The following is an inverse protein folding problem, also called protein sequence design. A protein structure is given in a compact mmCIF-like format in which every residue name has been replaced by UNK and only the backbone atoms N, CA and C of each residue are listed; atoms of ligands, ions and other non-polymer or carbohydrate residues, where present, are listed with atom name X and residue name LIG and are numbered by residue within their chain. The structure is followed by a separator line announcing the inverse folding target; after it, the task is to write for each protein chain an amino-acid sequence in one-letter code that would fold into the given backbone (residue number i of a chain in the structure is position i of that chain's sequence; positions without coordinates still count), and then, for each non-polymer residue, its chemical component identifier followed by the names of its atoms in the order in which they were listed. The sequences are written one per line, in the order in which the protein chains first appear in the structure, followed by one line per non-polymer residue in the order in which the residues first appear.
data_IF_279364937637
#
_entry.id   IF_279364937637
#
_cell.length_a   1.000
_cell.length_b   1.000
_cell.length_c   1.000
_cell.angle_alpha   90.00
_cell.angle_beta   90.00
_cell.angle_gamma   90.00
#
_symmetry.space_group_name_H-M   'P 1'
#
loop_
_entity.id
_entity.type
_entity.pdbx_description
1 polymer ?
#
# COMPACT_ATOMS: atom_id res chain seq x y z
N UNK A 1 -8.35 -1.21 -22.90
CA UNK A 1 -9.44 -0.96 -23.61
C UNK A 1 -8.84 -0.45 -25.05
N UNK A 2 -10.22 -0.74 -25.89
CA UNK A 2 -9.66 -0.89 -27.43
C UNK A 2 -10.73 -0.07 -28.03
N UNK A 3 -11.90 0.57 -27.55
CA UNK A 3 -12.83 0.91 -28.04
C UNK A 3 -13.01 2.40 -27.26
N UNK A 4 -13.02 3.63 -28.42
CA UNK A 4 -13.51 4.65 -28.03
C UNK A 4 -12.41 5.63 -27.87
N UNK A 5 -11.43 6.18 -29.42
CA UNK A 5 -10.65 7.26 -29.15
C UNK A 5 -11.22 8.75 -29.07
N UNK A 6 -11.86 8.60 -29.47
CA UNK A 6 -12.32 10.17 -29.95
C UNK A 6 -13.22 10.99 -29.33
N UNK A 7 -13.65 10.54 -27.77
CA UNK A 7 -14.35 11.37 -26.65
C UNK A 7 -13.50 10.98 -24.96
N UNK A 8 -12.65 11.78 -24.84
CA UNK A 8 -11.66 11.55 -23.18
C UNK A 8 -12.95 11.94 -22.44
N UNK A 9 -14.06 11.95 -22.66
CA UNK A 9 -15.45 11.94 -21.40
C UNK A 9 -16.21 10.52 -21.54
N UNK A 10 -16.21 10.30 -22.31
CA UNK A 10 -17.06 8.35 -22.69
C UNK A 10 -15.58 7.66 -22.37
N UNK A 11 -14.43 7.48 -22.48
CA UNK A 11 -13.67 7.20 -22.13
C UNK A 11 -13.14 7.26 -20.53
N UNK A 12 -13.32 7.86 -19.89
CA UNK A 12 -13.22 8.45 -18.15
C UNK A 12 -14.63 7.97 -17.76
N UNK A 13 -16.06 8.31 -18.29
CA UNK A 13 -16.87 7.01 -18.12
C UNK A 13 -16.96 5.56 -18.09
N UNK A 14 -16.70 5.20 -19.16
CA UNK A 14 -15.84 3.65 -18.86
C UNK A 14 -15.13 3.33 -18.21
N UNK A 15 -13.69 4.03 -18.45
CA UNK A 15 -12.67 4.29 -17.19
C UNK A 15 -13.45 3.66 -15.39
N UNK A 16 -14.26 4.38 -15.06
CA UNK A 16 -14.71 4.65 -14.04
C UNK A 16 -16.06 3.79 -13.96
N UNK A 17 -16.55 3.25 -14.78
CA UNK A 17 -17.34 1.70 -14.55
C UNK A 17 -16.32 0.56 -14.22
N UNK A 18 -15.61 0.77 -15.15
CA UNK A 18 -14.26 -0.85 -15.17
C UNK A 18 -14.17 -0.59 -14.06
N UNK A 19 -13.40 0.51 -13.17
CA UNK A 19 -12.68 0.55 -12.15
C UNK A 19 -13.57 0.05 -10.63
N UNK A 20 -15.16 0.27 -10.94
CA UNK A 20 -15.91 -0.39 -10.29
C UNK A 20 -15.92 -1.73 -9.86
N UNK A 21 -16.51 -2.38 -11.59
CA UNK A 21 -16.13 -3.62 -11.46
C UNK A 21 -14.90 -4.88 -11.24
N UNK A 22 -13.63 -4.04 -11.63
CA UNK A 22 -12.71 -4.29 -11.44
C UNK A 22 -12.34 -4.94 -9.65
N UNK A 23 -12.61 -3.42 -9.00
CA UNK A 23 -12.94 -3.56 -7.59
C UNK A 23 -13.51 -4.52 -6.44
N UNK A 24 -14.94 -4.49 -7.12
CA UNK A 24 -16.06 -5.80 -6.93
C UNK A 24 -15.02 -6.70 -7.05
N UNK A 25 -14.78 -7.65 -8.12
CA UNK A 25 -14.41 -8.38 -8.28
C UNK A 25 -13.15 -8.74 -7.37
N UNK A 26 -12.14 -7.83 -7.11
CA UNK A 26 -11.14 -7.45 -6.28
C UNK A 26 -11.51 -8.04 -5.09
N UNK A 27 -12.82 -8.09 -4.06
CA UNK A 27 -13.30 -8.24 -3.20
C UNK A 27 -13.66 -9.61 -3.14
N UNK A 28 -14.30 -9.89 -3.89
CA UNK A 28 -14.87 -11.12 -4.22
C UNK A 28 -13.45 -12.39 -4.20
N UNK A 29 -12.57 -11.92 -5.07
CA UNK A 29 -10.86 -12.66 -5.24
C UNK A 29 -9.61 -11.55 -4.73
N UNK A 30 -9.57 -11.51 -3.91
CA UNK A 30 -8.53 -11.21 -3.22
C UNK A 30 -7.05 -11.17 -3.44
N UNK A 31 -7.26 -12.33 -3.77
CA UNK A 31 -5.69 -13.33 -3.94
C UNK A 31 -5.27 -13.20 -5.66
N UNK A 32 -6.05 -12.51 -6.36
CA UNK A 32 -6.12 -12.50 -7.50
C UNK A 32 -5.12 -11.42 -8.25
N UNK A 33 -4.41 -11.34 -8.70
CA UNK A 33 -3.15 -10.35 -9.32
C UNK A 33 -3.67 -9.38 -10.76
N UNK A 34 -4.36 -10.67 -11.27
CA UNK A 34 -4.77 -10.11 -12.61
C UNK A 34 -6.06 -8.73 -12.34
N UNK A 35 -6.91 -9.16 -11.50
CA UNK A 35 -7.37 -7.77 -10.87
C UNK A 35 -7.19 -6.27 -10.69
N UNK A 36 -5.84 -6.28 -9.58
CA UNK A 36 -4.99 -5.48 -9.61
C UNK A 36 -4.23 -4.87 -10.99
N UNK A 37 -3.84 -5.55 -11.70
CA UNK A 37 -3.28 -5.47 -12.99
C UNK A 37 -3.92 -4.54 -13.66
N UNK A 38 -5.22 -4.43 -14.10
CA UNK A 38 -6.95 -3.96 -14.33
C UNK A 38 -6.63 -2.69 -13.76
N UNK A 39 -6.68 -2.70 -12.30
CA UNK A 39 -7.02 -1.68 -11.19
C UNK A 39 -5.67 -0.51 -11.47
N UNK A 40 -4.53 -0.82 -11.70
CA UNK A 40 -3.46 -0.31 -12.01
C UNK A 40 -3.29 0.69 -13.45
N UNK A 41 -3.73 -0.30 -14.77
CA UNK A 41 -3.85 0.63 -16.17
C UNK A 41 -5.09 1.87 -15.64
N UNK A 42 -6.31 1.60 -15.01
CA UNK A 42 -7.40 2.35 -14.55
C UNK A 42 -7.18 3.27 -13.49
N UNK A 43 -5.72 3.37 -13.15
CA UNK A 43 -5.58 4.37 -12.23
C UNK A 43 -5.08 5.86 -12.68
N UNK A 44 -4.88 6.16 -14.01
CA UNK A 44 -4.36 6.83 -14.74
C UNK A 44 -5.52 8.01 -14.78
N UNK A 45 -4.51 9.27 -14.37
CA UNK A 45 -3.34 9.68 -14.82
C UNK A 45 -2.59 9.95 -13.06
N UNK A 46 -3.12 8.82 -12.24
CA UNK A 46 -2.90 8.63 -10.75
C UNK A 46 -1.39 7.99 -10.06
N UNK A 47 -0.36 8.63 -10.57
CA UNK A 47 1.08 7.73 -10.92
C UNK A 47 1.55 6.77 -9.42
N UNK A 48 0.88 7.28 -8.64
CA UNK A 48 1.06 6.61 -6.99
C UNK A 48 0.06 5.12 -6.87
N UNK A 49 -0.92 5.52 -7.32
CA UNK A 49 -2.21 4.62 -7.52
C UNK A 49 -1.73 3.56 -8.35
N UNK A 50 -1.16 4.29 -9.53
CA UNK A 50 -0.37 2.86 -10.59
C UNK A 50 0.44 2.29 -10.03
N UNK A 51 1.21 2.37 -9.41
CA UNK A 51 2.84 2.08 -9.17
C UNK A 51 2.21 0.60 -7.58
N UNK A 52 0.84 1.33 -7.12
CA UNK A 52 0.75 0.80 -6.03
C UNK A 52 -0.33 -0.22 -6.42
N UNK A 53 -1.16 -0.47 -7.68
CA UNK A 53 -1.80 -1.78 -7.92
C UNK A 53 -0.88 -2.67 -8.65
N UNK A 54 -0.11 -2.04 -9.66
CA UNK A 54 1.20 -2.43 -10.07
C UNK A 54 1.68 -4.09 -9.28
N UNK A 55 2.83 -2.90 -8.31
CA UNK A 55 2.79 -3.80 -7.35
C UNK A 55 2.39 -4.86 -6.42
N UNK A 56 0.98 -4.53 -5.99
CA UNK A 56 -0.07 -5.30 -5.04
C UNK A 56 -0.43 -6.56 -6.16
N UNK A 57 -0.75 -6.51 -7.47
CA UNK A 57 -0.76 -7.35 -8.14
C UNK A 57 0.47 -9.06 -8.45
N UNK A 58 1.47 -8.55 -8.05
CA UNK A 58 2.80 -9.54 -7.59
C UNK A 58 2.96 -9.51 -6.88
N UNK A 59 1.93 -9.21 -5.58
CA UNK A 59 2.80 -9.68 -4.09
C UNK A 59 1.17 -9.97 -3.82
N UNK A 60 0.23 -10.50 -4.00
CA UNK A 60 -0.54 -11.31 -3.70
C UNK A 60 -0.38 -13.11 -4.01
N UNK A 61 -1.19 -13.99 -3.73
CA UNK A 61 -0.51 -15.47 -3.36
C UNK A 61 -1.09 -15.68 -5.26
N UNK A 62 -1.93 -15.17 -6.15
CA UNK A 62 -2.00 -15.75 -7.11
C UNK A 62 -1.61 -14.51 -8.23
N UNK A 63 -0.18 -14.24 -8.49
CA UNK A 63 0.71 -13.08 -8.82
C UNK A 63 0.19 -13.10 -10.53
N UNK A 64 -0.22 -11.95 -10.96
CA UNK A 64 -0.36 -11.40 -12.30
C UNK A 64 1.60 -11.24 -12.90
N UNK A 65 1.72 -12.27 -13.51
CA UNK A 65 3.32 -11.98 -13.76
C UNK A 65 3.79 -10.95 -14.96
N UNK A 66 2.58 -11.05 -15.57
CA UNK A 66 2.49 -10.16 -17.15
C UNK A 66 2.25 -9.08 -16.32
N UNK A 67 2.18 -8.24 -15.42
CA UNK A 67 2.20 -6.97 -14.82
C UNK A 67 3.79 -6.60 -14.83
N UNK A 68 4.94 -7.61 -14.60
CA UNK A 68 6.42 -7.17 -14.86
C UNK A 68 6.78 -6.47 -15.87
N UNK A 69 6.02 -6.70 -17.02
CA UNK A 69 6.31 -6.11 -18.51
C UNK A 69 5.27 -4.69 -18.27
N UNK A 70 3.92 -4.96 -18.12
CA UNK A 70 3.06 -3.66 -18.01
C UNK A 70 3.65 -2.33 -17.33
N UNK A 71 3.87 -2.86 -16.30
CA UNK A 71 4.84 -1.80 -15.20
C UNK A 71 5.66 -0.90 -15.95
N UNK A 72 6.48 -1.47 -16.58
CA UNK A 72 7.42 -0.94 -17.53
C UNK A 72 6.98 0.39 -18.00
N UNK A 73 5.59 0.63 -18.72
CA UNK A 73 4.87 1.56 -19.33
C UNK A 73 4.91 2.91 -18.46
N UNK A 74 4.65 2.32 -16.85
CA UNK A 74 4.66 3.42 -15.87
C UNK A 74 6.21 4.19 -16.27
N UNK A 75 7.40 3.13 -15.76
CA UNK A 75 8.55 3.25 -15.68
C UNK A 75 9.03 4.32 -16.58
N UNK A 76 9.59 3.27 -18.11
CA UNK A 76 10.13 4.25 -18.67
C UNK A 76 9.87 5.59 -19.15
N UNK A 77 8.73 5.94 -19.19
CA UNK A 77 8.55 7.40 -19.45
C UNK A 77 8.88 8.61 -18.86
N UNK A 78 8.39 7.93 -17.33
CA UNK A 78 9.41 8.92 -16.28
C UNK A 78 10.23 8.78 -15.61
N UNK A 79 11.17 7.84 -16.10
CA UNK A 79 12.74 7.58 -16.19
C UNK A 79 13.57 8.60 -17.04
N UNK A 80 12.99 8.16 -18.17
CA UNK A 80 13.28 8.80 -19.53
C UNK A 80 12.77 10.59 -19.62
N UNK A 81 12.04 10.95 -18.71
CA UNK A 81 12.12 12.37 -18.43
C UNK A 81 10.86 13.00 -19.92
N UNK A 82 10.58 11.94 -20.66
CA UNK A 82 9.62 11.88 -21.65
C UNK A 82 8.32 12.21 -21.34
N UNK A 83 7.35 11.47 -19.53
CA UNK A 83 6.53 11.91 -19.13
C UNK A 83 5.81 13.22 -19.06
N UNK A 84 4.30 13.42 -18.77
CA UNK A 84 4.04 14.58 -18.67
C UNK A 84 3.99 15.25 -17.22
N UNK A 85 4.09 16.29 -16.93
CA UNK A 85 4.13 17.16 -15.82
C UNK A 85 3.69 16.33 -14.32
N UNK A 86 4.41 16.29 -13.55
CA UNK A 86 3.89 15.21 -12.25
C UNK A 86 4.61 16.11 -11.56
N UNK A 87 3.92 16.02 -9.92
CA UNK A 87 4.31 16.48 -8.58
C UNK A 87 6.05 15.89 -8.57
N UNK A 88 6.55 16.50 -8.12
CA UNK A 88 7.89 15.92 -7.62
C UNK A 88 8.04 14.81 -6.84
N UNK A 89 7.44 14.88 -6.06
CA UNK A 89 7.51 13.34 -4.99
C UNK A 89 7.24 12.62 -5.28
N UNK A 90 5.76 12.21 -6.43
CA UNK A 90 5.30 10.95 -6.85
C UNK A 90 6.47 10.90 -8.28
N UNK A 91 6.88 11.88 -9.18
CA UNK A 91 7.86 11.37 -9.96
C UNK A 91 9.23 10.72 -9.59
N UNK A 92 10.00 11.13 -8.53
CA UNK A 92 10.76 10.75 -7.43
C UNK A 92 10.51 9.64 -6.98
N UNK A 93 9.38 9.09 -6.52
CA UNK A 93 9.53 7.79 -5.73
C UNK A 93 8.89 6.86 -7.08
N UNK A 94 8.44 7.56 -8.38
CA UNK A 94 8.80 6.33 -9.84
C UNK A 94 9.29 5.76 -9.83
N UNK A 95 10.59 7.16 -10.06
CA UNK A 95 12.36 6.45 -10.04
C UNK A 95 12.84 5.88 -9.23
N UNK A 96 12.55 6.14 -8.08
CA UNK A 96 13.52 5.24 -6.95
C UNK A 96 12.53 3.87 -7.34
N UNK A 97 11.45 3.53 -7.34
CA UNK A 97 10.96 2.10 -7.74
C UNK A 97 10.89 1.20 -8.80
N UNK A 98 11.55 2.17 -9.94
CA UNK A 98 12.19 1.69 -11.03
C UNK A 98 13.00 1.59 -11.02
N UNK A 99 14.16 2.29 -10.79
CA UNK A 99 15.49 1.52 -10.61
C UNK A 99 15.61 0.51 -9.49
N UNK A 100 14.74 0.29 -8.24
CA UNK A 100 14.63 -1.24 -7.62
C UNK A 100 13.90 -2.21 -8.28
N UNK A 101 13.32 -1.78 -9.14
CA UNK A 101 12.50 -3.29 -10.01
C UNK A 101 13.49 -3.67 -10.86
N UNK A 102 14.10 -2.28 -11.73
CA UNK A 102 14.88 -2.99 -13.41
C UNK A 102 15.84 -3.12 -12.74
N UNK A 103 16.63 -2.63 -11.77
CA UNK A 103 18.10 -2.85 -11.69
C UNK A 103 18.97 -1.94 -12.56
N UNK A 104 18.31 -1.06 -13.34
CA UNK A 104 18.62 -0.37 -14.25
C UNK A 104 18.58 1.29 -13.84
N UNK A 105 19.36 2.40 -14.34
CA UNK A 105 19.49 3.70 -13.82
C UNK A 105 19.95 3.84 -12.58
N UNK A 106 21.12 2.87 -11.78
CA UNK A 106 21.42 3.14 -10.51
C UNK A 106 22.30 4.29 -10.57
N UNK A 107 23.13 4.98 -11.39
CA UNK A 107 23.21 6.24 -11.37
C UNK A 107 22.88 7.44 -10.68
N UNK A 108 21.65 7.36 -11.33
CA UNK A 108 20.72 8.07 -11.04
C UNK A 108 19.85 8.48 -9.58
N UNK A 109 20.07 6.95 -8.85
CA UNK A 109 18.96 6.71 -8.07
C UNK A 109 19.40 7.43 -6.73
N UNK A 110 20.41 7.77 -6.14
CA UNK A 110 20.65 8.86 -5.04
C UNK A 110 19.85 10.07 -5.37
N UNK A 111 19.74 10.39 -6.68
CA UNK A 111 19.32 11.90 -6.65
C UNK A 111 17.82 11.71 -7.02
N UNK A 112 17.56 10.78 -6.89
CA UNK A 112 15.94 10.50 -7.35
C UNK A 112 15.64 10.25 -5.40
N UNK A 113 16.11 9.39 -4.80
CA UNK A 113 15.75 9.40 -3.46
C UNK A 113 15.99 10.68 -3.03
N UNK A 114 17.24 11.50 -2.42
CA UNK A 114 17.36 12.89 -2.42
C UNK A 114 16.19 13.87 -2.69
N UNK A 115 15.47 13.24 -4.03
CA UNK A 115 14.56 14.37 -4.66
C UNK A 115 13.28 13.49 -3.83
N UNK A 116 13.09 12.58 -3.62
CA UNK A 116 11.86 11.77 -2.61
C UNK A 116 11.61 12.22 -0.99
N UNK A 117 12.81 12.53 -0.84
CA UNK A 117 12.75 12.60 0.49
C UNK A 117 12.87 14.10 0.98
N UNK A 118 13.19 14.94 0.05
CA UNK A 118 13.30 17.01 0.14
C UNK A 118 11.88 17.12 0.03
N UNK A 119 11.20 16.27 -0.72
CA UNK A 119 9.64 16.65 -1.01
C UNK A 119 8.50 15.85 0.12
N UNK A 120 8.96 14.82 0.37
CA UNK A 120 8.14 13.84 1.23
C UNK A 120 7.47 14.77 2.49
N UNK A 121 8.19 15.44 3.00
CA UNK A 121 7.75 16.09 4.56
C UNK A 121 6.91 17.14 4.18
N UNK A 122 6.58 17.69 3.12
CA UNK A 122 5.68 18.74 2.54
C UNK A 122 4.85 18.45 2.11
N UNK A 123 4.95 17.41 1.42
CA UNK A 123 3.68 16.47 0.69
C UNK A 123 2.65 15.79 1.83
N UNK A 124 3.98 15.10 2.75
CA UNK A 124 2.66 14.83 3.99
C UNK A 124 1.82 16.12 4.96
N UNK A 125 2.62 17.21 4.86
CA UNK A 125 1.72 18.51 5.63
C UNK A 125 0.81 19.22 4.90
N UNK A 126 1.27 19.76 3.01
CA UNK A 126 -0.05 19.82 2.83
C UNK A 126 -1.08 19.21 2.00
N UNK A 127 -0.53 17.51 1.90
CA UNK A 127 -1.72 16.32 1.94
C UNK A 127 -2.85 16.98 2.40
N UNK A 128 -3.11 16.67 3.61
CA UNK A 128 -4.13 16.69 4.01
C UNK A 128 -4.76 15.49 4.64
N UNK A 129 -6.11 15.10 3.84
CA UNK A 129 -6.98 14.22 3.78
C UNK A 129 -6.29 13.26 2.79
N UNK A 130 -5.75 14.10 1.44
CA UNK A 130 -4.93 13.46 0.06
C UNK A 130 -4.09 12.36 0.51
N UNK A 131 -3.31 12.92 1.30
CA UNK A 131 -2.17 12.02 2.11
C UNK A 131 -2.52 10.86 2.81
N UNK A 132 -3.97 10.53 3.03
CA UNK A 132 -4.15 9.60 4.07
C UNK A 132 -4.48 8.36 2.79
N UNK A 133 -4.51 8.91 1.62
CA UNK A 133 -4.82 7.60 0.44
C UNK A 133 -3.02 7.35 -0.06
N UNK A 134 -2.74 8.13 -0.54
CA UNK A 134 -1.46 8.68 -0.84
C UNK A 134 -0.27 7.22 0.17
N UNK A 135 0.00 8.19 1.56
CA UNK A 135 0.53 6.98 2.21
C UNK A 135 0.29 5.71 2.94
N UNK A 136 -0.85 5.02 2.70
CA UNK A 136 -0.99 4.03 2.50
C UNK A 136 -0.57 2.97 1.31
N UNK A 137 -1.13 3.57 0.04
CA UNK A 137 -0.04 3.27 -1.46
C UNK A 137 1.05 3.27 -1.21
N UNK A 138 2.02 3.97 -0.98
CA UNK A 138 3.26 4.35 -0.97
C UNK A 138 3.77 3.36 0.13
N UNK A 139 3.10 2.77 1.57
CA UNK A 139 3.06 1.98 2.32
C UNK A 139 3.04 0.86 1.99
N UNK A 140 2.57 0.32 1.24
CA UNK A 140 2.33 -1.05 0.58
C UNK A 140 3.44 -1.13 -0.67
N UNK A 141 3.59 0.10 -1.43
CA UNK A 141 4.41 -0.49 -2.38
C UNK A 141 5.89 -0.45 -2.13
N UNK A 142 6.37 0.48 -0.92
CA UNK A 142 7.86 0.26 -0.18
C UNK A 142 7.65 -1.15 0.86
N UNK A 143 6.55 -1.86 0.51
CA UNK A 143 6.05 -3.35 1.38
C UNK A 143 6.70 -4.40 0.18
N UNK A 144 6.34 -3.64 -0.80
CA UNK A 144 6.41 -4.90 -1.60
C UNK A 144 7.95 -4.71 -2.27
N UNK A 145 8.50 -3.94 -2.36
CA UNK A 145 9.86 -3.69 -3.32
C UNK A 145 10.61 -4.45 -1.93
N UNK A 146 10.44 -4.29 -0.75
CA UNK A 146 10.95 -5.51 0.60
C UNK A 146 10.91 -6.78 -0.12
N UNK A 147 9.65 -6.87 -0.42
CA UNK A 147 9.47 -8.79 -1.13
C UNK A 147 9.93 -8.95 -2.28
N UNK A 148 10.75 -7.64 -2.98
CA UNK A 148 11.35 -8.03 -4.44
C UNK A 148 9.92 -8.35 -5.46
N UNK A 149 9.28 -7.28 -5.06
CA UNK A 149 8.01 -7.25 -6.14
C UNK A 149 7.55 -9.09 -6.40
N UNK A 150 7.68 -9.26 -5.13
CA UNK A 150 6.87 -11.04 -5.12
C UNK A 150 8.10 -11.91 -5.43
N UNK A 151 9.36 -11.95 -5.62
CA UNK A 151 10.31 -12.64 -6.04
C UNK A 151 10.36 -13.80 -5.21
N UNK A 152 10.41 -15.39 -5.35
CA UNK A 152 10.26 -16.09 -4.50
C UNK A 152 12.32 -15.99 -4.02
N UNK A 153 12.91 -16.03 -4.57
CA UNK A 153 14.52 -15.59 -3.99
C UNK A 153 14.58 -14.60 -3.12
N UNK A 154 13.46 -13.71 -2.74
CA UNK A 154 13.81 -13.09 -1.76
C UNK A 154 13.12 -13.31 -0.32
N UNK A 155 13.96 -13.03 0.93
CA UNK A 155 14.44 -13.77 1.67
C UNK A 155 13.00 -13.76 2.62
N UNK A 156 12.31 -12.13 2.52
CA UNK A 156 10.63 -12.26 3.34
C UNK A 156 9.23 -13.14 2.78
N UNK A 157 10.18 -13.28 1.62
CA UNK A 157 9.16 -13.89 0.54
C UNK A 157 9.20 -15.68 1.20
N UNK A 158 10.98 -16.10 0.79
CA UNK A 158 10.92 -17.57 1.32
C UNK A 158 10.58 -17.35 3.14
N UNK A 159 10.81 -16.42 4.18
CA UNK A 159 9.54 -16.63 5.15
C UNK A 159 8.83 -16.81 5.27
N UNK A 160 7.65 -16.09 4.52
CA UNK A 160 6.20 -16.08 4.25
C UNK A 160 5.99 -17.83 3.81
N UNK A 161 7.13 -17.80 3.04
CA UNK A 161 6.26 -19.89 2.23
C UNK A 161 6.31 -20.86 2.95
N UNK A 162 7.83 -20.36 4.14
CA UNK A 162 7.72 -21.81 5.10
C UNK A 162 7.31 -21.24 6.20
N UNK A 163 6.54 -20.44 6.53
CA UNK A 163 5.18 -20.40 7.39
C UNK A 163 3.84 -20.66 7.13
N UNK A 164 3.39 -20.69 5.74
CA UNK A 164 2.42 -20.81 5.13
C UNK A 164 2.59 -22.72 4.91
N UNK A 165 3.25 -23.27 4.51
CA UNK A 165 3.45 -24.54 3.95
C UNK A 165 3.50 -25.49 5.47
N UNK A 166 2.56 -26.13 5.49
CA UNK A 166 2.29 -27.38 6.96
C UNK A 166 3.26 -28.39 6.58
N UNK A 167 3.86 -28.45 7.68
CA UNK A 167 4.70 -29.46 7.69
C UNK A 167 3.62 -30.96 7.10
N UNK A 168 4.11 -31.63 6.14
CA UNK A 168 3.82 -32.78 6.03
C UNK A 168 3.35 -33.68 7.14
N UNK A 169 2.55 -34.51 7.62
CA UNK A 169 2.19 -35.25 8.54
C UNK A 169 3.17 -36.69 8.19
N UNK A 170 3.80 -37.23 9.19
CA UNK A 170 4.64 -38.21 8.84
C UNK A 170 3.64 -39.48 8.19
N UNK A 171 3.75 -39.86 7.00
CA UNK A 171 3.06 -40.65 6.78
C UNK A 171 3.30 -42.24 7.72
N UNK A 172 2.42 -42.28 8.71
CA UNK A 172 2.47 -44.00 9.28
C UNK A 172 2.57 -44.73 8.42
N UNK A 173 3.52 -45.64 8.46
CA UNK A 173 4.00 -47.21 7.46
C UNK A 173 3.20 -47.53 8.59
N UNK A 174 2.13 -47.96 8.02
CA UNK A 174 1.27 -49.22 8.11
C UNK A 174 1.30 -49.93 7.19
N UNK A 175 1.93 -51.38 6.76
CA UNK A 175 1.63 -52.39 5.56
C UNK A 175 0.65 -52.85 6.14
N UNK A 176 -0.28 -52.91 5.17
CA UNK A 176 -0.31 -54.73 4.73
C UNK A 176 -0.75 -55.07 3.18
N UNK A 177 -1.27 -55.96 2.67
CA UNK A 177 -0.94 -56.08 0.99
C UNK A 177 -1.97 -55.69 -0.01
N UNK A 178 -2.14 -55.89 -0.98
CA UNK A 178 -2.70 -56.49 -2.15
C UNK A 178 -4.01 -57.18 -2.25
N UNK A 179 -4.70 -55.87 -3.51
CA UNK A 179 -5.63 -56.53 -4.04
C UNK A 179 -5.68 -56.02 -5.02
N UNK A 180 -5.96 -56.77 -6.41
CA UNK A 180 -5.75 -56.21 -7.84
C UNK A 180 -7.87 -55.52 -8.28
N UNK A 181 -7.25 -54.92 -9.23
CA UNK A 181 -8.15 -54.44 -10.73
C UNK A 181 -9.49 -53.96 -10.49
N UNK A 182 -9.50 -52.81 -11.04
CA UNK A 182 -10.50 -52.41 -12.18
C UNK A 182 -10.27 -51.19 -13.50
N UNK A 183 -10.39 -51.49 -14.55
CA UNK A 183 -9.49 -50.67 -15.60
C UNK A 183 -10.70 -49.64 -15.94
N UNK A 184 -10.33 -49.07 -16.89
CA UNK A 184 -10.91 -48.20 -18.13
C UNK A 184 -11.89 -46.93 -17.34
N UNK A 185 -11.68 -45.64 -18.15
CA UNK A 185 -11.59 -44.96 -18.91
C UNK A 185 -11.26 -43.90 -18.94
N UNK A 186 -10.33 -43.57 -19.82
CA UNK A 186 -9.98 -41.56 -20.47
C UNK A 186 -10.68 -41.75 -21.52
N UNK A 187 -11.36 -40.58 -22.17
CA UNK A 187 -10.64 -40.17 -23.38
C UNK A 187 -10.18 -38.74 -23.58
N UNK A 188 -8.68 -38.80 -24.15
CA UNK A 188 -8.38 -39.05 -25.44
C UNK A 188 -8.21 -36.94 -25.98
N UNK A 189 -7.02 -36.97 -25.98
CA UNK A 189 -6.79 -35.53 -26.48
C UNK A 189 -6.88 -35.97 -28.09
N UNK A 190 -7.43 -34.60 -28.78
CA UNK A 190 -6.78 -34.37 -30.18
C UNK A 190 -5.67 -32.66 -29.76
N UNK A 191 -4.66 -32.86 -30.25
CA UNK A 191 -3.64 -32.00 -30.30
C UNK A 191 -3.74 -30.80 -31.06
N UNK A 192 -3.84 -29.52 -30.83
CA UNK A 192 -3.31 -28.14 -31.69
C UNK A 192 -2.00 -28.15 -31.09
N UNK A 193 -0.81 -28.35 -31.69
CA UNK A 193 0.81 -27.99 -31.75
C UNK A 193 0.56 -26.57 -32.60
N UNK A 194 1.22 -25.80 -31.41
CA UNK A 194 1.93 -24.66 -31.29
C UNK A 194 1.74 -24.03 -29.98
N UNK A 195 2.64 -23.94 -29.08
CA UNK A 195 3.37 -23.79 -28.28
C UNK A 195 4.85 -23.41 -28.45
N UNK A 196 5.08 -21.97 -28.86
CA UNK A 196 7.12 -21.90 -28.73
C UNK A 196 7.64 -22.43 -27.72
N UNK A 197 8.32 -23.01 -27.78
CA UNK A 197 9.89 -23.75 -26.93
C UNK A 197 10.29 -22.51 -26.64
N UNK A 198 10.18 -22.06 -25.70
CA UNK A 198 10.95 -21.01 -24.99
C UNK A 198 12.35 -21.28 -24.42
N UNK A 199 12.48 -21.33 -25.44
CA UNK A 199 14.62 -20.55 -25.76
C UNK A 199 15.04 -19.79 -24.92
N UNK A 200 15.31 -20.35 -23.72
CA UNK A 200 16.25 -19.07 -22.66
C UNK A 200 17.14 -18.61 -23.55
N UNK A 201 16.75 -17.46 -23.99
CA UNK A 201 18.07 -16.25 -24.94
C UNK A 201 18.81 -15.81 -23.29
N UNK A 202 20.11 -16.51 -23.40
CA UNK A 202 20.46 -16.21 -22.24
C UNK A 202 20.78 -14.66 -22.24
N UNK A 203 19.84 -13.94 -21.36
CA UNK A 203 20.65 -12.68 -21.06
C UNK A 203 21.57 -12.83 -20.29
N UNK A 204 22.72 -11.65 -20.84
CA UNK A 204 24.03 -11.24 -20.06
C UNK A 204 23.25 -11.41 -18.26
N UNK A 205 24.15 -12.31 -17.61
CA UNK A 205 23.93 -12.27 -15.95
C UNK A 205 24.67 -11.23 -15.90
N UNK A 206 24.10 -9.70 -15.93
CA UNK A 206 24.64 -8.96 -14.89
C UNK A 206 24.55 -9.78 -13.55
N UNK A 207 25.19 -10.34 -12.71
CA UNK A 207 25.20 -10.87 -11.37
C UNK A 207 24.43 -9.86 -10.52
N UNK A 208 23.50 -9.95 -10.60
CA UNK A 208 22.49 -9.07 -9.71
C UNK A 208 22.50 -9.62 -8.03
N UNK A 209 23.50 -8.84 -7.21
CA UNK A 209 23.73 -9.04 -6.10
C UNK A 209 22.29 -8.86 -5.14
N UNK A 210 21.91 -9.91 -4.93
CA UNK A 210 20.43 -9.70 -4.29
C UNK A 210 20.45 -9.03 -2.80
N UNK A 211 21.38 -9.84 -2.02
CA UNK A 211 21.86 -8.69 -0.59
C UNK A 211 22.01 -7.40 -0.87
N UNK A 212 22.80 -6.63 -1.71
CA UNK A 212 22.84 -5.58 -2.16
C UNK A 212 21.58 -4.97 -1.94
N UNK A 213 20.98 -5.50 -3.55
CA UNK A 213 19.46 -4.83 -3.45
C UNK A 213 18.29 -4.70 -2.10
N UNK A 214 18.68 -5.93 -1.44
CA UNK A 214 18.01 -5.75 -0.93
C UNK A 214 17.55 -4.76 0.45
N UNK A 215 19.39 -4.63 0.36
CA UNK A 215 19.80 -3.44 1.82
C UNK A 215 19.94 -2.18 1.18
N UNK A 216 19.37 -1.94 -0.05
CA UNK A 216 19.40 -0.61 -0.73
C UNK A 216 17.60 -0.04 -0.85
N UNK A 217 16.82 -1.29 -0.47
CA UNK A 217 15.30 -0.72 -1.07
C UNK A 217 15.26 -1.08 0.46
N UNK A 218 15.47 -1.37 1.92
CA UNK A 218 15.88 -1.26 3.33
C UNK A 218 16.11 0.01 3.79
N UNK A 219 17.01 0.36 2.91
CA UNK A 219 17.69 2.02 3.51
C UNK A 219 16.44 2.83 2.95
N UNK A 220 15.93 2.98 1.87
CA UNK A 220 14.87 3.66 1.22
C UNK A 220 13.63 4.06 1.92
N UNK A 221 13.30 2.62 2.90
CA UNK A 221 12.38 2.43 3.47
C UNK A 221 12.32 2.76 4.87
N UNK A 222 13.61 2.78 5.30
CA UNK A 222 13.98 3.46 6.60
C UNK A 222 13.83 4.36 6.99
N UNK A 223 14.48 5.17 5.96
CA UNK A 223 14.77 7.01 5.47
C UNK A 223 12.74 7.85 5.22
N UNK A 224 12.25 7.00 5.04
CA UNK A 224 10.55 7.07 4.41
C UNK A 224 10.43 7.02 6.12
N UNK A 225 10.28 5.76 6.52
CA UNK A 225 10.31 5.81 7.90
C UNK A 225 10.35 6.63 8.95
N UNK A 226 11.36 7.62 8.38
CA UNK A 226 12.08 8.49 9.84
C UNK A 226 11.56 9.55 9.35
N UNK A 227 11.77 9.99 8.42
CA UNK A 227 10.52 11.03 7.99
C UNK A 227 9.35 10.99 8.43
N UNK A 228 8.41 10.36 8.08
CA UNK A 228 7.23 10.13 8.62
C UNK A 228 6.57 10.17 9.72
N UNK A 229 7.23 9.56 10.57
CA UNK A 229 7.83 9.36 11.93
C UNK A 229 8.68 10.35 12.70
N UNK A 230 8.95 10.54 12.22
CA UNK A 230 9.19 12.40 12.69
C UNK A 230 8.36 13.11 12.90
N UNK A 231 6.69 13.26 12.45
CA UNK A 231 5.92 14.22 12.16
C UNK A 231 4.80 13.77 13.33
N UNK A 232 5.65 14.01 14.99
CA UNK A 232 4.92 13.48 15.92
C UNK A 232 3.43 14.38 16.28
N UNK A 233 2.97 13.55 16.61
CA UNK A 233 1.38 13.58 16.49
C UNK A 233 0.45 14.24 15.29
N UNK A 234 1.37 14.15 14.05
CA UNK A 234 0.42 14.05 13.25
C UNK A 234 -0.56 13.09 12.41
N UNK A 235 -1.82 13.91 12.75
CA UNK A 235 -3.14 12.41 12.48
C UNK A 235 -2.92 12.08 10.70
N UNK A 236 -2.10 12.66 9.90
CA UNK A 236 -2.22 12.30 8.22
C UNK A 236 -1.49 10.83 8.04
N UNK A 237 -0.03 10.86 8.95
CA UNK A 237 0.84 9.37 8.99
C UNK A 237 -0.21 8.29 9.24
N UNK A 238 -1.31 8.26 10.23
CA UNK A 238 -1.76 7.25 10.78
C UNK A 238 -2.26 6.18 9.41
N UNK A 239 -2.28 6.26 8.47
CA UNK A 239 -2.81 5.40 7.15
C UNK A 239 -1.60 4.66 6.78
N UNK A 240 -0.17 5.28 6.50
CA UNK A 240 1.20 5.02 6.10
C UNK A 240 1.57 4.24 7.55
N UNK A 241 0.94 4.48 8.74
CA UNK A 241 1.88 3.91 9.68
C UNK A 241 0.74 2.29 10.24
N UNK A 242 -0.44 2.52 10.12
CA UNK A 242 -1.47 1.17 10.09
C UNK A 242 -0.59 0.12 9.61
N UNK A 243 -0.60 0.45 8.10
CA UNK A 243 0.27 -0.64 6.80
C UNK A 243 1.92 -1.24 7.42
N UNK A 244 2.38 0.06 7.90
CA UNK A 244 3.87 -0.41 8.41
C UNK A 244 3.62 -1.07 9.72
N UNK A 245 2.82 -0.82 10.39
CA UNK A 245 2.41 -1.67 11.97
C UNK A 245 1.72 -3.06 11.59
N UNK A 246 1.22 -2.93 10.77
CA UNK A 246 0.45 -4.53 10.67
C UNK A 246 1.90 -5.08 9.77
N UNK A 247 2.29 -5.30 8.56
CA UNK A 247 3.09 -5.49 8.13
C UNK A 247 4.45 -5.95 9.50
N UNK A 248 4.94 -5.06 10.10
CA UNK A 248 5.99 -5.81 10.89
C UNK A 248 5.53 -5.98 12.03
N UNK A 249 4.38 -6.58 12.58
CA UNK A 249 3.12 -6.99 13.44
C UNK A 249 3.51 -8.80 12.70
N UNK A 250 3.09 -8.73 11.45
CA UNK A 250 2.90 -9.87 10.84
C UNK A 250 4.62 -10.62 10.56
N UNK A 251 5.51 -9.81 10.09
CA UNK A 251 6.88 -10.13 10.32
C UNK A 251 7.15 -10.74 11.86
N UNK A 252 7.04 -9.89 12.51
CA UNK A 252 7.23 -10.42 14.27
C UNK A 252 6.41 -12.14 14.52
N UNK A 253 5.80 -12.32 14.10
CA UNK A 253 5.14 -13.71 14.52
C UNK A 253 5.23 -14.79 13.36
N UNK A 254 5.83 -14.39 12.01
CA UNK A 254 6.12 -15.35 11.05
C UNK A 254 6.99 -16.03 11.58
N UNK A 255 7.65 -17.17 11.15
CA UNK A 255 8.83 -18.26 11.76
C UNK A 255 9.41 -18.31 10.32
N UNK A 256 10.58 -18.00 10.35
CA UNK A 256 11.96 -18.29 9.22
C UNK A 256 11.99 -20.00 8.56
N UNK A 257 12.24 -19.92 7.65
CA UNK A 257 12.54 -21.25 7.65
C UNK A 257 13.52 -21.98 8.11
N UNK A 258 13.04 -23.70 8.32
CA UNK A 258 13.67 -24.43 8.40
C UNK A 258 13.41 -25.01 9.90
N UNK A 259 12.90 -26.13 9.64
CA UNK A 259 12.91 -27.46 10.56
C UNK A 259 12.93 -26.93 12.74
N UNK A 260 13.39 -28.00 13.10
CA UNK A 260 12.97 -27.92 15.17
C UNK A 260 14.20 -27.11 15.46
N UNK A 261 14.87 -25.99 14.70
CA UNK A 261 15.40 -25.04 15.46
C UNK A 261 14.79 -23.82 16.06
N UNK A 262 15.36 -23.01 16.98
CA UNK A 262 14.36 -21.47 17.45
C UNK A 262 14.38 -20.75 15.81
N UNK A 263 13.43 -20.55 15.59
CA UNK A 263 13.76 -20.27 13.96
C UNK A 263 13.41 -19.07 14.29
N UNK A 264 14.06 -17.74 13.65
CA UNK A 264 14.15 -16.57 13.51
C UNK A 264 12.78 -15.78 13.13
N UNK A 265 12.29 -14.87 13.59
CA UNK A 265 11.11 -14.61 13.09
C UNK A 265 12.17 -13.46 11.66
N UNK A 266 10.44 -13.65 11.00
CA UNK A 266 10.94 -12.29 9.29
C UNK A 266 11.44 -11.38 9.92
N UNK A 267 10.94 -10.80 10.82
CA UNK A 267 11.26 -9.34 11.50
C UNK A 267 12.99 -9.03 11.49
N UNK A 268 13.82 -10.54 12.17
CA UNK A 268 14.75 -10.26 12.06
C UNK A 268 15.97 -9.53 10.69
N UNK A 269 14.68 -9.50 9.78
CA UNK A 269 15.74 -9.17 8.91
C UNK A 269 15.35 -7.13 8.02
N UNK A 270 14.42 -7.27 9.51
CA UNK A 270 13.90 -5.55 9.26
C UNK A 270 14.32 -4.64 11.08
N UNK A 271 14.03 -5.44 11.84
CA UNK A 271 14.27 -4.83 13.03
C UNK A 271 15.36 -4.23 13.49
N UNK A 272 16.64 -3.72 12.76
CA UNK A 272 17.77 -3.04 13.35
C UNK A 272 17.84 -2.03 12.37
N UNK A 273 16.83 -1.75 10.92
CA UNK A 273 17.05 -0.62 9.98
C UNK A 273 15.62 0.08 10.77
N UNK A 274 14.49 -0.44 11.57
CA UNK A 274 13.31 0.45 11.76
C UNK A 274 13.48 1.40 13.05
N UNK A 275 12.86 2.64 12.75
CA UNK A 275 13.46 3.61 14.08
C UNK A 275 11.94 3.53 15.40
N UNK A 276 12.70 2.81 16.02
CA UNK A 276 11.39 1.79 17.24
C UNK A 276 11.29 3.51 18.47
N UNK A 277 12.93 4.66 18.40
CA UNK A 277 12.55 5.32 19.09
C UNK A 277 12.08 6.62 18.63
N UNK A 278 11.73 6.83 17.48
CA UNK A 278 10.47 7.86 16.19
C UNK A 278 9.20 7.52 16.75
N UNK A 279 9.56 5.72 16.38
CA UNK A 279 7.70 5.35 16.44
C UNK A 279 7.37 5.23 18.05
N UNK A 280 8.20 4.96 19.27
CA UNK A 280 7.33 5.01 20.76
C UNK A 280 6.94 6.66 20.74
N UNK A 281 7.70 8.08 20.43
CA UNK A 281 7.86 9.13 20.62
C UNK A 281 6.26 9.13 19.73
N UNK A 282 6.06 8.69 18.59
CA UNK A 282 5.11 8.66 18.19
C UNK A 282 3.68 8.19 18.82
N UNK A 283 3.70 7.46 19.18
CA UNK A 283 2.66 6.58 19.95
C UNK A 283 2.37 6.86 21.33
N UNK A 284 3.79 7.60 21.78
CA UNK A 284 3.20 8.55 22.93
C UNK A 284 2.63 9.53 23.13
N UNK A 285 2.65 10.30 21.64
CA UNK A 285 1.97 11.40 21.28
C UNK A 285 0.32 11.45 20.86
N UNK A 286 0.26 10.29 20.10
CA UNK A 286 -1.14 9.26 19.89
C UNK A 286 -2.27 8.91 21.29
N UNK A 287 -1.17 8.23 22.10
CA UNK A 287 -1.71 8.19 23.23
C UNK A 287 -2.08 9.35 24.08
N UNK A 288 -1.81 10.75 23.39
CA UNK A 288 -1.96 11.62 24.60
C UNK A 288 -3.23 11.94 24.53
N UNK A 289 -4.52 12.28 25.40
CA UNK A 289 -5.45 12.52 25.29
C UNK A 289 -6.60 11.07 24.66
N UNK A 290 -6.01 10.50 24.84
CA UNK A 290 -6.91 9.16 24.77
C UNK A 290 -7.68 8.28 25.78
N UNK A 291 -8.96 8.74 25.87
CA UNK A 291 -9.71 8.62 27.62
C UNK A 291 -9.99 6.64 27.39
N UNK A 292 -9.51 6.71 26.61
CA UNK A 292 -9.76 4.32 26.79
C UNK A 292 -9.00 3.78 26.57
N UNK A 293 -7.81 3.51 27.40
CA UNK A 293 -6.53 2.47 27.08
C UNK A 293 -7.03 1.43 26.70
N UNK A 294 -8.46 0.87 27.39
CA UNK A 294 -8.56 -0.54 27.50
C UNK A 294 -9.36 -1.17 25.93
N UNK A 295 -9.38 0.07 25.28
CA UNK A 295 -9.71 -0.02 23.96
C UNK A 295 -8.83 -0.80 22.86
N UNK A 296 -7.41 -0.58 22.95
CA UNK A 296 -6.32 -0.85 22.37
C UNK A 296 -5.53 -1.95 23.43
N UNK A 297 -5.54 -2.18 24.56
CA UNK A 297 -5.00 -3.18 25.48
C UNK A 297 -6.36 -4.43 25.35
N UNK A 298 -5.91 -4.75 24.18
CA UNK A 298 -6.61 -6.28 23.92
C UNK A 298 -6.24 -6.83 22.72
N UNK A 299 -6.62 -8.29 22.95
CA UNK A 299 -6.17 -9.37 21.95
C UNK A 299 -6.76 -9.16 20.62
N UNK A 300 -7.66 -8.54 21.00
CA UNK A 300 -8.98 -8.29 19.51
C UNK A 300 -8.46 -7.53 18.83
N UNK A 301 -8.70 -7.80 17.20
CA UNK A 301 -8.91 -6.31 16.38
C UNK A 301 -9.86 -5.42 16.81
N UNK A 302 -8.97 -3.89 17.05
CA UNK A 302 -10.16 -3.49 17.24
C UNK A 302 -11.07 -2.80 16.00
N UNK A 303 -12.76 -2.82 16.03
CA UNK A 303 -13.88 -2.39 14.73
C UNK A 303 -15.01 -1.37 15.50
N UNK A 304 -15.00 -0.45 14.31
CA UNK A 304 -16.14 0.22 14.35
C UNK A 304 -17.43 -0.16 14.96
N UNK A 305 -18.11 0.17 15.32
CA UNK A 305 -19.84 -0.04 15.73
C UNK A 305 -20.65 -0.75 14.07
N UNK A 306 -20.18 0.12 13.27
CA UNK A 306 -20.61 0.21 12.20
C UNK A 306 -20.09 -0.75 11.05
N UNK A 307 -18.65 -1.14 12.08
CA UNK A 307 -17.90 -2.71 12.00
C UNK A 307 -17.74 -2.42 9.85
N UNK A 308 -17.62 -1.19 9.42
CA UNK A 308 -16.49 -0.57 8.30
C UNK A 308 -14.87 -1.02 8.13
N UNK A 309 -14.39 -1.00 7.56
CA UNK A 309 -12.54 -1.44 7.28
C UNK A 309 -12.85 -0.05 6.51
N UNK A 310 -11.36 0.50 7.14
CA UNK A 310 -10.79 1.45 6.71
C UNK A 310 -10.24 1.41 5.35
N UNK A 311 -10.08 2.67 4.73
CA UNK A 311 -9.00 2.49 3.43
C UNK A 311 -8.29 1.56 3.14
N UNK A 312 -7.17 1.68 3.98
CA UNK A 312 -6.24 1.05 4.06
C UNK A 312 -6.50 -0.38 4.66
N UNK A 313 -7.15 -1.28 5.43
CA UNK A 313 -7.27 -2.29 5.53
C UNK A 313 -7.86 -2.85 4.02
N UNK A 314 -8.62 -2.65 3.38
CA UNK A 314 -9.36 -2.40 1.74
C UNK A 314 -7.97 -3.03 0.96
N UNK A 315 -6.51 -1.52 0.93
CA UNK A 315 -5.72 -1.90 0.56
C UNK A 315 -4.85 -2.94 0.71
N UNK A 316 -4.36 -3.14 1.66
CA UNK A 316 -3.66 -4.20 2.20
C UNK A 316 -4.42 -5.92 2.00
N UNK A 317 -5.43 -5.94 2.18
CA UNK A 317 -6.46 -7.14 1.48
C UNK A 317 -5.56 -8.15 0.97
N UNK A 318 -5.72 -8.98 0.80
CA UNK A 318 -5.27 -10.46 -0.49
C UNK A 318 -3.65 -10.26 -0.55
N UNK A 319 -3.08 -8.85 0.00
CA UNK A 319 -1.56 -9.20 -0.13
C UNK A 319 -1.28 -10.80 0.69
N UNK A 320 -0.24 -11.44 0.05
CA UNK A 320 0.58 -12.47 0.50
C UNK A 320 1.21 -12.55 2.02
N UNK A 321 1.10 -11.12 2.85
CA UNK A 321 1.12 -11.11 3.44
C UNK A 321 0.69 -10.49 4.82
N UNK A 322 -0.79 -10.20 4.30
CA UNK A 322 -1.82 -9.60 5.35
C UNK A 322 -3.11 -10.69 5.12
N UNK A 323 -3.04 -12.36 4.22
CA UNK A 323 -3.80 -13.26 4.70
C UNK A 323 -4.81 -13.71 5.95
N UNK A 324 -3.69 -13.56 6.76
CA UNK A 324 -4.13 -13.98 8.19
C UNK A 324 -3.93 -12.53 8.90
N UNK A 325 -3.90 -11.23 8.63
CA UNK A 325 -3.76 -9.92 9.47
C UNK A 325 -5.45 -9.43 9.61
N UNK A 326 -6.34 -10.47 9.25
CA UNK A 326 -7.79 -10.01 9.51
C UNK A 326 -8.22 -10.81 10.10
N UNK A 327 -9.38 -10.60 10.55
CA UNK A 327 -10.70 -11.58 11.34
C UNK A 327 -11.41 -12.45 9.67
N UNK A 328 -11.71 -13.49 9.91
CA UNK A 328 -12.81 -14.06 8.39
C UNK A 328 -13.53 -12.86 8.43
N UNK A 329 -14.34 -12.54 9.43
CA UNK A 329 -16.04 -11.39 9.20
C UNK A 329 -15.35 -9.92 9.22
N UNK A 330 -14.18 -9.37 8.76
CA UNK A 330 -13.78 -7.94 8.93
C UNK A 330 -14.49 -7.26 7.19
N UNK A 331 -14.08 -8.25 6.70
CA UNK A 331 -14.59 -7.66 4.93
C UNK A 331 -16.06 -8.07 4.77
N UNK A 332 -16.62 -8.50 5.64
CA UNK A 332 -18.29 -9.36 4.94
C UNK A 332 -19.47 -8.22 5.22
N UNK A 333 -19.05 -6.80 5.31
CA UNK A 333 -20.30 -6.26 4.97
C UNK A 333 -20.21 -5.35 3.56
N UNK A 334 -19.60 -6.67 3.25
CA UNK A 334 -19.28 -5.89 1.20
C UNK A 334 -20.09 -6.61 0.26
N UNK A 335 -21.02 -6.41 0.56
CA UNK A 335 -22.14 -7.43 -0.96
C UNK A 335 -22.40 -6.00 -1.57
N UNK A 336 -22.60 -4.84 -1.35
CA UNK A 336 -23.47 -3.19 -1.78
C UNK A 336 -22.53 -2.40 -1.72
N UNK A 337 -20.80 -1.99 -1.16
CA UNK A 337 -20.15 -0.59 -0.64
C UNK A 337 -19.66 -0.73 -1.88
N UNK A 338 -19.80 0.98 -2.62
CA UNK A 338 -19.40 1.15 -4.05
C UNK A 338 -17.92 1.18 -3.39
N UNK A 339 -16.70 1.72 -4.51
CA UNK A 339 -15.42 1.76 -4.38
C UNK A 339 -15.11 3.22 -3.96
N UNK A 340 -16.02 3.98 -4.52
CA UNK A 340 -15.74 5.52 -3.76
C UNK A 340 -15.99 5.52 -2.31
N UNK A 341 -17.64 4.46 -2.20
CA UNK A 341 -17.10 4.65 -0.08
C UNK A 341 -16.01 3.93 0.15
N UNK A 342 -15.58 3.11 -0.41
CA UNK A 342 -13.89 2.37 0.35
C UNK A 342 -13.18 3.50 0.73
N UNK A 343 -12.86 4.65 -0.09
CA UNK A 343 -11.77 5.14 -0.01
C UNK A 343 -12.63 6.46 1.02
N UNK A 344 -13.96 6.73 1.09
CA UNK A 344 -14.56 7.69 1.35
C UNK A 344 -14.26 7.77 2.88
N UNK A 345 -13.49 8.93 3.26
CA UNK A 345 -12.85 9.48 4.97
C UNK A 345 -14.15 9.71 5.35
N UNK A 346 -14.39 9.12 6.54
CA UNK A 346 -15.53 9.89 7.62
C UNK A 346 -14.69 10.39 8.93
N UNK A 347 -15.38 11.11 9.58
CA UNK A 347 -14.44 12.17 11.26
C UNK A 347 -14.41 10.78 11.78
N UNK A 348 -15.13 9.35 12.05
CA UNK A 348 -14.87 8.60 12.96
C UNK A 348 -13.62 7.78 12.99
N UNK A 349 -12.83 7.77 11.23
CA UNK A 349 -12.24 7.31 10.45
C UNK A 349 -10.53 7.62 11.68
N UNK A 350 -10.67 8.42 11.57
CA UNK A 350 -9.23 9.47 12.34
C UNK A 350 -8.85 8.42 13.90
N UNK A 351 -9.94 8.82 14.56
CA UNK A 351 -9.91 8.10 16.05
C UNK A 351 -10.09 6.50 16.06
N UNK A 352 -10.37 5.73 14.70
CA UNK A 352 -10.43 4.34 14.31
C UNK A 352 -8.77 4.14 14.11
N UNK A 353 -8.32 5.11 13.31
CA UNK A 353 -7.13 5.01 12.89
C UNK A 353 -5.92 4.75 14.04
N UNK A 354 -5.88 6.19 15.30
CA UNK A 354 -5.40 6.55 16.08
C UNK A 354 -5.65 4.81 17.13
N UNK A 355 -6.54 4.58 16.88
CA UNK A 355 -6.00 3.32 18.14
C UNK A 355 -5.97 2.35 17.55
N UNK A 356 -5.94 1.96 15.84
CA UNK A 356 -5.58 0.29 15.30
C UNK A 356 -3.88 0.82 15.68
N UNK A 357 -3.44 2.03 15.63
CA UNK A 357 -1.74 2.02 15.05
C UNK A 357 -1.33 1.91 17.01
N UNK A 358 -2.21 2.33 17.78
CA UNK A 358 -1.76 1.88 19.47
C UNK A 358 -2.00 0.32 19.69
N UNK A 359 -3.38 -0.18 19.38
CA UNK A 359 -3.56 -1.69 19.23
C UNK A 359 -2.07 -2.15 18.82
N UNK A 360 -1.63 -2.06 17.36
CA UNK A 360 -0.69 -2.86 16.47
C UNK A 360 0.41 -3.03 17.60
N UNK A 361 0.72 -1.27 17.89
CA UNK A 361 2.36 -1.29 18.87
C UNK A 361 2.11 -1.98 20.02
N UNK A 362 0.87 -2.31 20.73
CA UNK A 362 0.87 -2.73 22.16
C UNK A 362 1.00 -4.42 21.60
N UNK A 363 0.07 -4.62 20.31
CA UNK A 363 0.40 -6.45 20.28
C UNK A 363 1.62 -6.57 19.73
N UNK A 364 2.78 -5.87 19.11
CA UNK A 364 3.82 -6.15 18.98
C UNK A 364 4.58 -5.66 20.28
N UNK A 365 4.11 -4.76 21.30
CA UNK A 365 4.79 -4.84 22.70
C UNK A 365 5.01 -6.53 23.35
N UNK A 366 3.51 -7.08 22.98
CA UNK A 366 3.35 -8.28 23.84
C UNK A 366 4.40 -9.84 23.22
N UNK A 367 4.79 -9.14 21.69
CA UNK A 367 6.00 -10.33 21.69
C UNK A 367 7.26 -10.15 21.78
N UNK A 368 7.91 -11.03 22.88
CA UNK A 368 8.71 -11.01 23.91
C UNK A 368 9.95 -12.16 24.52
N UNK A 369 10.48 -11.97 25.09
CA UNK A 369 11.47 -13.31 25.19
C UNK A 369 10.83 -13.16 26.97
N UNK A 370 10.48 -14.32 27.77
CA UNK A 370 10.56 -15.12 28.50
C UNK A 370 11.76 -14.97 29.81
N UNK A 371 12.44 -13.95 30.02
CA UNK A 371 13.66 -13.86 30.69
C UNK A 371 12.93 -13.86 32.46
N UNK A 372 13.15 -14.72 33.40
CA UNK A 372 12.89 -14.63 34.69
C UNK A 372 11.67 -14.11 35.24
N UNK A 373 10.90 -14.75 34.34
CA UNK A 373 9.06 -14.51 34.58
C UNK A 373 8.54 -13.20 34.28
N UNK A 374 9.39 -12.28 33.83
CA UNK A 374 9.04 -10.76 33.14
C UNK A 374 9.03 -10.62 31.72
N UNK A 375 7.73 -11.10 31.35
CA UNK A 375 7.40 -10.80 29.67
C UNK A 375 8.23 -9.52 29.33
N UNK A 376 9.03 -9.28 28.68
CA UNK A 376 9.75 -7.82 28.13
C UNK A 376 9.56 -8.12 26.35
N UNK A 377 9.04 -6.64 25.95
CA UNK A 377 8.91 -7.02 24.39
C UNK A 377 10.30 -7.30 23.73
N UNK A 378 10.37 -7.38 22.59
CA UNK A 378 11.65 -7.58 22.00
C UNK A 378 11.94 -6.58 21.14
N UNK A 379 11.36 -5.40 20.68
CA UNK A 379 11.57 -4.03 20.12
C UNK A 379 10.77 -2.76 20.89
N UNK A 380 10.00 -2.87 21.18
CA UNK A 380 8.81 -2.00 21.81
C UNK A 380 8.45 -2.53 23.29
N UNK A 381 8.39 -1.98 24.51
CA UNK A 381 7.52 -2.07 25.55
C UNK A 381 6.16 -1.15 25.96
N UNK A 382 5.82 -2.00 26.91
CA UNK A 382 4.42 -1.01 27.12
C UNK A 382 4.22 -1.35 28.55
N UNK A 383 4.40 0.19 29.42
CA UNK A 383 4.05 0.18 30.97
C UNK A 383 2.68 0.71 31.18
N UNK A 384 2.26 -0.48 31.30
CA UNK A 384 0.65 -0.71 31.89
C UNK A 384 -0.03 -0.02 33.09
N UNK A 385 0.89 0.61 33.85
CA UNK A 385 0.63 1.84 34.71
C UNK A 385 0.76 3.43 34.46
N UNK A 386 2.00 3.93 33.39
CA UNK A 386 2.11 4.76 33.01
C UNK A 386 1.32 5.04 31.50
N UNK A 387 1.13 4.01 30.97
CA UNK A 387 0.42 3.91 29.71
C UNK A 387 0.98 4.46 28.61
N UNK A 388 2.68 3.82 28.83
CA UNK A 388 3.75 4.60 27.82
C UNK A 388 4.60 3.70 27.08
N UNK A 389 4.76 3.58 25.81
CA UNK A 389 5.50 2.76 24.90
C UNK A 389 7.10 3.77 25.14
N UNK A 390 7.91 2.46 25.29
CA UNK A 390 9.15 2.60 25.25
C UNK A 390 9.84 1.57 23.72
N UNK A 391 11.35 2.19 23.50
CA UNK A 391 12.48 1.25 23.16
C UNK A 391 12.56 0.53 24.09
N UNK A 392 13.27 -1.55 23.15
CA UNK A 392 13.54 -1.57 23.88
C UNK A 392 15.01 -1.28 24.12
N UNK A 393 16.26 -1.81 25.01
CA UNK A 393 17.31 -1.54 26.02
C UNK A 393 18.10 -1.37 24.37
N UNK A 394 18.55 -2.35 23.01
CA UNK A 394 19.08 -1.90 22.27
C UNK A 394 18.67 -0.73 21.41
N UNK A 395 17.79 -0.71 21.38
CA UNK A 395 17.25 0.08 20.15
C UNK A 395 17.03 1.66 20.82
N UNK A 396 17.30 1.79 21.92
CA UNK A 396 17.54 3.22 22.67
C UNK A 396 18.81 3.85 21.71
N UNK A 397 18.46 5.27 21.04
CA UNK A 397 19.26 5.78 20.60
C UNK A 397 18.84 7.37 20.81
N UNK A 398 19.91 8.09 21.05
CA UNK A 398 19.97 9.86 20.52
C UNK A 398 19.46 10.28 19.54
N UNK A 399 18.33 10.33 19.06
CA UNK A 399 17.77 10.52 17.84
C UNK A 399 17.54 12.38 17.71
N UNK A 400 18.37 13.12 17.34
CA UNK A 400 17.80 14.79 17.30
C UNK A 400 16.33 14.63 16.55
N UNK A 401 15.20 14.59 16.96
CA UNK A 401 13.62 15.07 16.39
C UNK A 401 14.35 16.19 15.63
N UNK A 402 13.81 16.56 14.23
CA UNK A 402 13.93 17.64 13.46
C UNK A 402 12.19 17.99 13.98
N UNK A 403 12.47 19.67 14.28
CA UNK A 403 11.74 20.37 14.75
C UNK A 403 10.88 20.76 13.44
N UNK A 404 9.58 20.75 13.78
CA UNK A 404 8.35 20.56 12.45
C UNK A 404 8.76 21.64 11.94
N UNK A 405 8.52 22.11 10.66
CA UNK A 405 8.12 23.50 10.25
C UNK A 405 7.30 23.85 10.68
N UNK A 406 7.69 25.35 10.93
CA UNK A 406 6.68 26.04 12.00
C UNK A 406 6.05 27.08 10.86
N UNK A 407 4.53 26.62 11.05
CA UNK A 407 3.54 28.17 9.98
C UNK A 407 3.97 29.06 9.54
N UNK A 408 5.04 29.87 9.98
CA UNK A 408 5.55 30.93 9.57
C UNK A 408 6.51 31.80 9.03
N UNK A 409 5.58 31.64 7.60
CA UNK A 409 6.27 32.28 6.29
C UNK A 409 5.26 32.30 5.42
N UNK A 410 3.97 32.56 5.33
CA UNK A 410 2.55 31.99 4.50
C UNK A 410 2.11 33.79 3.96
N UNK A 411 2.96 34.46 4.33
CA UNK A 411 2.46 36.51 3.86
C UNK A 411 2.84 36.37 2.41
N UNK A 412 4.14 36.30 1.96
CA UNK A 412 4.74 36.31 0.91
C UNK A 412 4.45 34.74 -0.34
N UNK A 413 3.82 35.28 -1.40
CA UNK A 413 4.04 33.85 -2.51
C UNK A 413 2.56 33.67 -1.98
N UNK A 414 1.44 33.74 -2.30
CA UNK A 414 0.23 33.06 -3.02
C UNK A 414 0.24 33.05 -4.49
N UNK A 415 0.07 31.66 -5.06
CA UNK A 415 -0.24 31.96 -6.53
C UNK A 415 -1.66 32.67 -6.91
N UNK A 416 -1.88 33.42 -7.79
CA UNK A 416 -2.87 33.56 -8.05
C UNK A 416 -4.06 33.32 -8.33
N UNK A 417 -5.12 32.83 -7.57
CA UNK A 417 -6.07 32.21 -8.31
C UNK A 417 -6.59 32.86 -9.44
N UNK A 418 -6.50 31.81 -10.55
CA UNK A 418 -7.44 32.34 -11.98
C UNK A 418 -9.28 32.81 -11.58
N UNK A 419 -8.53 33.98 -11.71
CA UNK A 419 -9.88 35.25 -11.68
C UNK A 419 -11.07 34.45 -12.99
N UNK A 420 -12.10 33.86 -12.27
CA UNK A 420 -13.37 33.39 -13.29
C UNK A 420 -13.72 35.60 -13.12
N UNK A 421 -13.88 35.52 -14.49
CA UNK A 421 -14.36 36.83 -14.83
C UNK A 421 -16.25 36.22 -15.21
N UNK A 422 -16.59 36.57 -13.72
CA UNK A 422 -18.01 37.16 -14.43
C UNK A 422 -18.23 38.56 -15.43
N UNK A 423 -18.41 37.62 -16.57
CA UNK A 423 -19.28 38.58 -16.74
C UNK A 423 -20.64 39.06 -16.59
N UNK A 424 -20.44 40.53 -16.25
CA UNK A 424 -22.12 40.92 -16.08
C UNK A 424 -22.51 40.86 -17.22
N UNK A 425 -23.96 39.97 -17.70
CA UNK A 425 -24.58 40.52 -18.63
C UNK A 425 -25.46 41.44 -18.73
N UNK A 426 -25.38 42.42 -18.96
CA UNK A 426 -26.14 43.68 -18.86
C UNK A 426 -27.66 43.35 -19.50
N UNK A 427 -28.69 43.26 -18.53
CA UNK A 427 -29.84 42.81 -19.05
C UNK A 427 -30.57 44.12 -19.50
N UNK A 428 -30.07 44.02 -20.77
CA UNK A 428 -31.23 44.76 -22.21
C UNK A 428 -32.72 44.65 -22.11
N UNK A 429 -33.38 44.97 -21.33
CA UNK A 429 -34.70 44.60 -22.32
C UNK A 429 -34.73 44.67 -23.72
N UNK A 430 -35.37 44.06 -24.58
CA UNK A 430 -36.25 45.03 -25.76
C UNK A 430 -37.63 45.34 -25.53
N UNK A 431 -37.37 46.62 -25.91
CA UNK A 431 -38.11 47.36 -25.89
C UNK A 431 -39.24 47.23 -27.09
N UNK A 432 -40.26 46.54 -26.98
CA UNK A 432 -41.23 46.32 -28.21
C UNK A 432 -41.49 47.72 -28.56
N UNK A 433 -40.83 48.57 -29.79
CA UNK A 433 -41.93 49.57 -29.84
C UNK A 433 -43.15 48.64 -31.24
N UNK A 434 -43.75 49.97 -30.56
CA UNK A 434 -45.65 49.95 -31.25
C UNK A 434 -45.70 50.42 -32.62
N UNK A 435 -46.37 48.98 -33.69
CA UNK A 435 -46.14 49.59 -35.02
C UNK A 435 -47.53 49.25 -35.05
N UNK A 436 -48.39 50.32 -34.62
CA UNK A 436 -49.76 50.93 -35.50
C UNK A 436 -50.19 50.88 -36.73
N UNK A 437 -51.04 50.68 -37.42
CA UNK A 437 -51.93 50.84 -38.42
C UNK A 437 -51.12 50.57 -39.92
N UNK A 438 -52.20 50.01 -40.78
CA UNK A 438 -53.27 50.32 -41.29
C UNK A 438 -54.16 48.67 -41.87
N UNK A 439 -55.58 48.60 -41.93
CA UNK A 439 -56.35 48.25 -42.78
C UNK A 439 -56.33 48.63 -43.93
N UNK A 440 -56.54 48.03 -44.64
CA UNK A 440 -57.27 47.83 -46.08
C UNK A 440 -57.84 46.81 -46.26
N UNK A 441 -58.74 47.12 -46.65
CA UNK A 441 -60.16 46.02 -47.58
C UNK A 441 -60.36 45.92 -48.88
N UNK A 442 -61.10 45.43 -48.76
CA UNK A 442 -61.84 45.10 -50.02
C UNK A 442 -61.47 44.09 -51.58
N UNK A 443 -62.01 42.59 -51.76
CA UNK A 443 -62.22 42.26 -52.60
C UNK A 443 -61.60 41.71 -53.59
#
# INVERSE_FOLDING_TARGET
MAIEDDDVRDREVWAAVSRDWYSRASDKAPTTGRLYHHLAILARPNVVAQLFYYAKSLCVPIPFNSARDSILTLFEPIMAGTHGKLHAVDRALVRCHGTFFTGNGTEDLEDAQNEFFSNLDLAVAKGARRWLEAGYQIAVTNLCALLDYGLPTNVLMRALDASTKDTPMPKTVVGDEAQEASRTQQPANTDDENAPVATATEAQDDVVDLPKRFKEVLQFVESTDTIVLSRLGDLNILSYLNVRLMFLHRMAILKGPGGAEAKRPAMSHLEASFPWNLLTSCLNSFAAGFETPEKYETPKLPRAAEQRPLPEDWAMRGLVWAEMAFPNDHFSINENIEEDEKTFETPSMEDQRRERCLWLAYQIAQIGTSEAGVKKGCWITYDADTKKFQPAAQYVSDVQIRPPVTKATYEDVLPEEPTLSVREQENEKPTIQSGEKVYDSNT
#
